data_IF_424372757048
#
_entry.id   IF_424372757048
#
_cell.length_a   1.000
_cell.length_b   1.000
_cell.length_c   1.000
_cell.angle_alpha   90.00
_cell.angle_beta   90.00
_cell.angle_gamma   90.00
#
_symmetry.space_group_name_H-M   'P 1'
#
loop_
_entity.id
_entity.type
_entity.pdbx_description
1 polymer ?
#
# COMPACT_ATOMS: atom_id res chain seq x y z
N UNK A 1 24.77 13.18 13.76
CA UNK A 1 23.87 13.01 12.80
C UNK A 1 24.07 13.17 11.13
N UNK A 2 23.91 12.29 9.98
CA UNK A 2 23.79 12.55 8.73
C UNK A 2 23.30 12.80 8.19
N UNK A 3 23.79 14.69 8.33
CA UNK A 3 23.14 15.13 7.21
C UNK A 3 23.61 14.93 5.97
N UNK A 4 22.34 14.61 4.93
CA UNK A 4 23.14 14.77 3.52
C UNK A 4 23.35 15.38 2.69
N UNK A 5 23.31 17.09 3.00
CA UNK A 5 23.75 18.03 2.77
C UNK A 5 25.41 18.41 2.40
N UNK A 6 25.96 17.38 3.11
CA UNK A 6 27.37 17.40 3.12
C UNK A 6 27.59 16.14 1.94
N UNK A 7 27.20 15.85 1.73
CA UNK A 7 27.68 14.39 0.33
C UNK A 7 27.08 15.22 -0.98
N UNK A 8 26.10 15.96 -1.12
CA UNK A 8 25.26 16.63 -2.11
C UNK A 8 26.59 17.88 -3.05
N UNK A 9 26.38 17.68 -4.08
CA UNK A 9 27.17 18.69 -5.01
C UNK A 9 26.12 19.70 -6.26
N UNK A 10 26.54 20.48 -6.86
CA UNK A 10 25.54 20.34 -7.95
C UNK A 10 24.33 21.47 -7.70
N UNK A 11 23.11 20.88 -8.50
CA UNK A 11 21.73 21.03 -8.42
C UNK A 11 20.96 20.49 -7.48
N UNK A 12 21.70 19.20 -6.99
CA UNK A 12 21.02 18.30 -6.35
C UNK A 12 21.01 19.33 -4.31
N UNK A 13 21.96 19.50 -4.30
CA UNK A 13 22.83 20.15 -3.08
C UNK A 13 21.70 21.62 -2.83
N UNK A 14 21.63 22.29 -4.31
CA UNK A 14 20.85 23.81 -3.81
C UNK A 14 19.37 23.00 -3.58
N UNK A 15 18.71 22.58 -4.22
CA UNK A 15 17.29 21.80 -3.94
C UNK A 15 17.21 20.83 -2.77
N UNK A 16 18.08 20.56 -2.09
CA UNK A 16 17.89 19.66 -1.13
C UNK A 16 17.96 20.89 0.19
N UNK A 17 19.05 22.02 0.11
CA UNK A 17 19.09 23.05 1.18
C UNK A 17 17.58 24.12 1.06
N UNK A 18 16.81 24.43 -0.49
CA UNK A 18 15.63 24.57 -0.65
C UNK A 18 14.31 24.05 0.70
N UNK A 19 14.44 22.65 0.15
CA UNK A 19 13.58 21.77 0.66
C UNK A 19 13.90 22.17 2.18
N UNK A 20 15.24 21.96 2.91
CA UNK A 20 15.47 21.67 4.17
C UNK A 20 15.16 23.01 4.71
N UNK A 21 15.05 24.62 4.48
CA UNK A 21 14.81 25.70 4.77
C UNK A 21 12.90 25.36 4.87
N UNK A 22 11.89 25.07 3.38
CA UNK A 22 10.67 24.53 4.00
C UNK A 22 10.16 23.95 4.90
N UNK A 23 11.24 22.72 4.83
CA UNK A 23 10.86 22.21 6.08
C UNK A 23 10.85 22.11 7.31
N UNK A 24 11.79 23.62 7.74
CA UNK A 24 12.10 23.66 8.73
C UNK A 24 10.77 25.10 9.10
N UNK A 25 10.77 25.95 7.79
CA UNK A 25 9.61 26.85 7.75
C UNK A 25 8.12 25.82 8.38
N UNK A 26 7.75 24.95 7.74
CA UNK A 26 6.84 24.14 8.09
C UNK A 26 6.65 23.92 9.24
N UNK A 27 7.75 23.43 9.67
CA UNK A 27 8.11 22.70 11.37
C UNK A 27 7.43 23.74 11.97
N UNK A 28 7.77 25.04 11.67
CA UNK A 28 7.58 25.87 12.43
C UNK A 28 6.08 27.00 12.36
N UNK A 29 5.32 26.18 11.72
CA UNK A 29 4.09 26.41 11.47
C UNK A 29 2.95 26.23 12.67
N UNK A 30 2.32 27.10 13.68
CA UNK A 30 1.91 27.17 14.78
C UNK A 30 0.53 26.55 14.13
N UNK A 31 -0.49 26.85 12.80
CA UNK A 31 -1.61 26.68 12.74
C UNK A 31 -1.50 24.92 11.78
N UNK A 32 -0.27 24.40 11.63
CA UNK A 32 -0.09 23.03 11.14
C UNK A 32 -0.13 21.79 12.39
N UNK A 33 -1.19 20.90 12.09
CA UNK A 33 -0.93 19.69 13.39
C UNK A 33 0.47 19.19 12.58
N UNK A 34 1.16 17.76 13.79
CA UNK A 34 2.35 17.38 13.40
C UNK A 34 2.26 15.96 12.43
N UNK A 35 0.97 15.91 12.27
CA UNK A 35 0.64 14.87 10.85
C UNK A 35 1.03 16.28 9.76
N UNK A 36 0.17 16.42 9.90
CA UNK A 36 0.39 17.54 8.61
C UNK A 36 1.64 18.38 8.40
N UNK A 37 2.57 18.56 9.29
CA UNK A 37 4.19 18.75 9.46
C UNK A 37 4.92 17.69 8.65
N UNK A 38 4.32 16.60 8.76
CA UNK A 38 5.46 15.24 8.54
C UNK A 38 4.81 14.73 7.65
N UNK A 39 3.48 14.84 6.97
CA UNK A 39 2.92 14.58 5.40
C UNK A 39 3.70 15.29 4.21
N UNK A 40 3.51 16.87 4.50
CA UNK A 40 4.07 17.63 3.88
C UNK A 40 5.45 17.37 3.80
N UNK A 41 6.46 17.38 4.53
CA UNK A 41 8.07 17.63 4.57
C UNK A 41 8.02 16.04 4.10
N UNK A 42 7.68 14.95 4.06
CA UNK A 42 8.01 13.72 3.60
C UNK A 42 7.44 13.45 1.86
N UNK A 43 6.52 14.64 1.59
CA UNK A 43 5.88 14.81 -0.02
C UNK A 43 7.34 15.54 -0.66
N UNK A 44 7.79 16.45 0.23
CA UNK A 44 8.55 17.25 -0.55
C UNK A 44 9.84 16.55 -0.69
N UNK A 45 10.59 15.93 -0.29
CA UNK A 45 11.89 14.76 0.45
C UNK A 45 11.42 13.85 -1.19
N UNK A 46 10.31 13.19 -1.17
CA UNK A 46 9.67 11.83 -2.16
C UNK A 46 10.24 12.92 -3.23
N UNK A 47 9.41 13.65 -3.39
CA UNK A 47 9.83 14.69 -4.77
C UNK A 47 10.84 14.51 -5.29
N UNK A 48 12.18 14.88 -4.37
CA UNK A 48 13.41 15.33 -4.45
C UNK A 48 13.90 13.84 -4.88
N UNK A 49 13.56 12.79 -4.22
CA UNK A 49 14.48 11.84 -4.58
C UNK A 49 14.17 11.54 -6.06
N UNK A 50 12.37 11.32 -6.54
CA UNK A 50 11.64 11.35 -7.31
C UNK A 50 13.04 12.15 -8.67
N UNK A 51 13.33 12.91 -8.52
CA UNK A 51 14.35 14.05 -9.64
C UNK A 51 15.25 13.70 -9.47
N UNK A 52 15.76 13.25 -8.42
CA UNK A 52 17.47 12.96 -8.41
C UNK A 52 17.80 10.95 -8.00
N UNK A 53 17.16 10.29 -8.82
CA UNK A 53 17.77 8.97 -8.57
C UNK A 53 18.72 8.49 -8.07
N UNK A 54 19.92 8.73 -7.99
CA UNK A 54 21.27 8.73 -7.71
C UNK A 54 20.99 8.98 -6.18
N UNK A 55 20.35 10.19 -5.93
CA UNK A 55 20.64 10.18 -4.24
C UNK A 55 19.62 9.64 -4.09
N UNK A 56 18.40 9.29 -4.58
CA UNK A 56 17.20 8.32 -3.87
C UNK A 56 18.27 7.10 -3.64
N UNK A 57 18.87 6.17 -4.66
CA UNK A 57 20.13 4.98 -4.39
C UNK A 57 20.96 4.96 -3.15
N UNK A 58 20.96 6.45 -3.34
CA UNK A 58 22.92 6.49 -2.23
C UNK A 58 22.29 6.48 -0.91
N UNK A 59 21.16 7.37 -0.42
CA UNK A 59 19.94 7.84 0.71
C UNK A 59 19.11 7.53 1.17
N UNK A 60 18.40 6.74 0.67
CA UNK A 60 16.81 6.42 1.00
C UNK A 60 16.88 5.71 2.37
N UNK A 61 17.76 5.23 2.21
CA UNK A 61 18.05 4.28 3.74
C UNK A 61 19.12 4.77 4.84
N UNK A 62 19.23 5.98 4.39
CA UNK A 62 20.43 6.57 5.46
C UNK A 62 19.63 7.20 6.57
N UNK A 63 20.06 6.65 8.06
CA UNK A 63 19.08 7.51 8.92
C UNK A 63 19.55 8.91 9.28
N UNK A 64 18.10 9.53 9.69
CA UNK A 64 17.60 10.89 9.48
C UNK A 64 17.53 10.89 11.35
N UNK A 65 18.80 11.20 11.89
CA UNK A 65 18.43 11.23 13.24
C UNK A 65 18.87 9.76 14.11
N UNK A 66 17.63 10.25 15.13
CA UNK A 66 17.54 8.60 15.65
C UNK A 66 15.76 8.19 15.54
N UNK A 67 15.80 8.99 14.76
CA UNK A 67 13.98 8.21 14.13
C UNK A 67 13.46 7.29 13.14
N UNK A 68 14.53 6.93 12.38
CA UNK A 68 14.52 6.09 11.25
C UNK A 68 15.08 6.92 10.53
N UNK A 69 15.26 5.95 8.56
CA UNK A 69 15.65 6.43 7.77
C UNK A 69 14.59 6.96 6.63
N UNK A 70 14.67 7.27 5.55
CA UNK A 70 13.55 8.51 4.76
C UNK A 70 12.58 7.41 4.22
N UNK A 71 12.97 6.27 3.82
CA UNK A 71 11.59 4.63 3.70
C UNK A 71 10.54 4.97 4.94
N UNK A 72 11.30 5.12 5.86
CA UNK A 72 10.46 4.49 7.57
C UNK A 72 9.48 6.35 6.75
N UNK A 73 10.03 7.33 6.66
CA UNK A 73 9.15 8.74 6.94
C UNK A 73 8.34 8.46 6.10
N UNK A 74 8.62 7.78 4.30
CA UNK A 74 7.50 8.05 3.38
C UNK A 74 6.50 7.10 4.02
N UNK A 75 6.96 5.52 5.01
CA UNK A 75 5.88 4.55 5.30
C UNK A 75 4.92 5.16 6.52
N UNK A 76 5.18 6.53 7.42
CA UNK A 76 4.56 7.22 8.15
C UNK A 76 3.76 7.95 7.55
N UNK A 77 4.46 8.84 6.59
CA UNK A 77 3.33 9.72 5.92
C UNK A 77 2.11 9.05 5.31
N UNK A 78 2.32 8.05 4.78
CA UNK A 78 0.87 6.50 4.23
C UNK A 78 0.42 6.44 4.67
N UNK A 79 1.11 6.29 6.61
CA UNK A 79 -0.24 5.94 7.63
C UNK A 79 -1.27 6.75 8.11
N UNK A 80 -0.44 8.09 8.01
CA UNK A 80 -1.31 8.87 8.39
C UNK A 80 -2.14 9.37 7.57
N UNK A 81 -2.10 9.43 6.33
CA UNK A 81 -2.44 9.65 5.40
C UNK A 81 -4.33 8.67 5.01
N UNK A 82 -3.03 7.63 5.31
CA UNK A 82 -4.69 6.29 5.33
C UNK A 82 -5.86 6.31 6.42
N UNK A 83 -5.38 6.89 7.70
CA UNK A 83 -6.43 7.30 8.59
C UNK A 83 -7.65 8.36 7.77
N UNK A 84 -7.56 9.14 7.09
CA UNK A 84 -8.06 10.15 6.16
C UNK A 84 -8.75 9.97 4.71
N UNK A 85 -7.93 8.89 3.69
CA UNK A 85 -8.21 8.30 2.61
C UNK A 85 -9.57 7.86 2.41
N UNK A 86 -10.35 7.48 3.39
CA UNK A 86 -11.57 6.95 3.28
C UNK A 86 -12.85 8.32 3.08
N UNK A 87 -12.46 9.36 3.77
CA UNK A 87 -13.23 10.81 3.51
C UNK A 87 -12.80 11.18 1.36
N UNK A 88 -12.10 10.83 1.24
CA UNK A 88 -11.83 11.10 -0.56
C UNK A 88 -12.77 10.82 -1.29
N UNK A 89 -13.30 9.34 -1.21
CA UNK A 89 -14.10 8.21 -1.84
C UNK A 89 -15.68 8.29 -1.25
N UNK A 90 -16.52 9.13 0.20
CA UNK A 90 -17.15 9.20 0.15
C UNK A 90 -18.48 9.80 -0.78
N UNK A 91 -19.08 9.27 -1.24
CA UNK A 91 -20.18 10.03 -2.04
C UNK A 91 -20.90 11.05 -1.71
N UNK A 92 -21.06 12.48 -1.65
CA UNK A 92 -22.04 13.47 -1.01
C UNK A 92 -22.35 13.69 -2.51
N UNK A 93 -23.84 14.29 -2.49
CA UNK A 93 -24.43 14.42 -3.39
C UNK A 93 -24.37 14.53 -5.11
N UNK A 94 -23.51 13.11 -4.97
CA UNK A 94 -23.57 12.03 -6.35
C UNK A 94 -22.38 11.86 -6.39
N UNK A 95 -21.42 12.52 -6.23
CA UNK A 95 -19.73 12.39 -6.58
C UNK A 95 -19.16 12.30 -5.04
N UNK A 96 -17.75 11.44 -5.31
CA UNK A 96 -16.76 11.73 -3.96
C UNK A 96 -16.15 12.82 -4.50
N UNK A 97 -14.47 13.54 -3.69
CA UNK A 97 -13.96 14.15 -3.47
C UNK A 97 -12.82 14.18 -4.59
N UNK A 98 -12.32 13.01 -4.98
CA UNK A 98 -11.82 12.09 -6.12
C UNK A 98 -12.21 12.62 -7.79
N UNK A 99 -13.43 12.44 -7.65
CA UNK A 99 -14.55 12.59 -8.98
C UNK A 99 -14.30 14.19 -8.99
N UNK A 100 -14.39 14.89 -7.96
CA UNK A 100 -14.56 16.57 -8.10
C UNK A 100 -13.50 17.07 -8.85
N UNK A 101 -12.41 16.33 -8.23
CA UNK A 101 -10.62 17.38 -7.96
C UNK A 101 -10.32 16.66 -9.59
N UNK A 102 -10.59 15.61 -10.19
CA UNK A 102 -10.30 15.40 -11.99
C UNK A 102 -11.48 16.06 -12.39
N UNK A 103 -12.65 16.24 -12.05
CA UNK A 103 -13.04 17.31 -12.89
C UNK A 103 -13.13 18.64 -13.01
N UNK A 104 -12.49 19.16 -12.22
CA UNK A 104 -11.52 20.47 -11.87
C UNK A 104 -10.51 20.69 -12.94
N UNK A 105 -9.78 19.40 -12.85
CA UNK A 105 -8.51 19.43 -14.06
C UNK A 105 -8.98 19.15 -15.07
N UNK A 106 -9.70 18.83 -15.05
CA UNK A 106 -10.72 17.97 -16.87
C UNK A 106 -11.12 19.72 -17.14
N UNK A 107 -11.78 20.17 -16.37
CA UNK A 107 -11.64 22.00 -16.83
C UNK A 107 -11.22 22.86 -17.46
N UNK A 108 -9.98 22.59 -17.35
CA UNK A 108 -8.29 23.28 -17.68
C UNK A 108 -7.74 22.58 -18.79
N UNK A 109 -8.39 21.31 -19.03
CA UNK A 109 -8.10 21.18 -20.65
C UNK A 109 -8.69 21.45 -21.62
N UNK A 110 -7.75 21.67 -22.59
CA UNK A 110 -8.69 22.34 -24.18
C UNK A 110 -8.79 20.82 -25.22
N UNK A 111 -7.94 19.98 -25.21
CA UNK A 111 -8.26 18.76 -26.04
C UNK A 111 -9.14 18.27 -25.54
N UNK A 112 -10.40 17.73 -26.54
CA UNK A 112 -11.33 17.02 -26.27
C UNK A 112 -11.30 15.15 -26.57
N UNK A 113 -10.22 14.73 -26.54
CA UNK A 113 -9.73 13.31 -26.95
C UNK A 113 -9.20 13.38 -24.97
N UNK A 114 -8.65 13.99 -24.54
CA UNK A 114 -8.18 14.29 -23.36
C UNK A 114 -9.29 14.47 -22.05
N UNK A 115 -10.45 14.83 -22.45
CA UNK A 115 -11.14 14.99 -21.64
C UNK A 115 -12.30 14.00 -21.26
N UNK A 116 -12.71 13.03 -22.74
CA UNK A 116 -13.11 11.71 -22.96
C UNK A 116 -12.66 10.59 -22.37
N UNK A 117 -11.46 10.91 -21.97
CA UNK A 117 -10.40 9.95 -20.85
C UNK A 117 -10.36 9.82 -19.66
N UNK A 118 -10.40 11.45 -19.69
CA UNK A 118 -10.90 11.99 -17.81
C UNK A 118 -12.33 11.62 -17.51
N UNK A 119 -13.06 11.72 -18.51
CA UNK A 119 -14.50 11.30 -18.21
C UNK A 119 -14.74 9.73 -17.77
N UNK A 120 -14.27 9.05 -19.02
CA UNK A 120 -14.00 7.70 -18.34
C UNK A 120 -13.61 7.26 -17.08
N UNK A 121 -12.25 7.59 -17.17
CA UNK A 121 -11.48 7.54 -15.44
C UNK A 121 -12.65 8.25 -14.51
N UNK A 122 -13.19 9.04 -14.24
CA UNK A 122 -14.47 9.25 -13.18
C UNK A 122 -15.34 8.62 -13.63
N UNK A 123 -15.82 7.60 -14.44
CA UNK A 123 -17.00 6.95 -14.61
C UNK A 123 -16.87 5.92 -14.10
N UNK A 124 -15.67 5.08 -14.49
CA UNK A 124 -15.01 3.89 -13.52
C UNK A 124 -14.93 3.97 -11.58
N UNK A 125 -14.39 5.18 -11.55
CA UNK A 125 -14.00 5.51 -10.27
C UNK A 125 -15.74 5.48 -9.65
N UNK A 126 -16.55 6.47 -10.31
CA UNK A 126 -18.05 6.38 -10.00
C UNK A 126 -18.56 5.10 -9.54
N UNK A 127 -18.50 4.18 -10.78
CA UNK A 127 -18.33 2.82 -10.35
C UNK A 127 -18.31 1.97 -9.23
N UNK A 128 -17.33 2.03 -8.94
CA UNK A 128 -16.93 1.61 -7.91
C UNK A 128 -17.12 1.96 -6.73
N UNK A 129 -17.24 3.29 -6.08
CA UNK A 129 -17.10 4.24 -5.35
C UNK A 129 -18.91 3.84 -4.77
N UNK A 130 -19.56 3.60 -5.87
CA UNK A 130 -20.99 3.58 -5.75
C UNK A 130 -21.41 1.88 -5.58
N UNK A 131 -20.67 1.19 -5.65
CA UNK A 131 -20.81 -0.38 -5.31
C UNK A 131 -21.20 -0.65 -4.26
N UNK A 132 -22.33 -1.19 -3.40
CA UNK A 132 -22.25 -1.79 -2.01
C UNK A 132 -21.83 -2.66 -1.54
N UNK A 133 -21.81 -3.41 -2.84
CA UNK A 133 -21.14 -4.75 -2.06
C UNK A 133 -19.31 -4.89 -2.23
N UNK A 134 -19.19 -3.81 -2.43
CA UNK A 134 -17.21 -3.48 -2.10
C UNK A 134 -17.29 -2.90 -0.53
N UNK A 135 -16.35 -3.87 -0.10
CA UNK A 135 -15.68 -3.26 0.98
C UNK A 135 -15.37 -1.74 0.57
N UNK A 136 -14.72 -0.96 1.75
CA UNK A 136 -13.50 0.06 1.46
C UNK A 136 -12.37 -0.45 1.06
N UNK A 137 -11.50 -1.64 2.08
CA UNK A 137 -10.37 -1.94 1.21
C UNK A 137 -10.54 -2.69 -0.37
N UNK A 138 -11.67 -2.91 -0.63
CA UNK A 138 -12.21 -3.57 -1.75
C UNK A 138 -11.76 -2.06 -2.93
N UNK A 139 -12.37 -1.42 -2.89
CA UNK A 139 -12.61 -0.07 -3.36
C UNK A 139 -11.36 0.79 -3.66
N UNK A 140 -10.61 0.55 -2.41
CA UNK A 140 -9.10 1.34 -2.57
C UNK A 140 -8.23 0.24 -3.36
N UNK A 141 -8.19 -0.45 -3.51
CA UNK A 141 -7.40 -1.91 -4.57
C UNK A 141 -8.17 -1.99 -5.74
N UNK A 142 -9.75 -1.41 -6.17
CA UNK A 142 -10.16 -1.13 -7.26
C UNK A 142 -10.19 0.05 -7.82
N UNK A 143 -9.75 1.39 -7.22
CA UNK A 143 -9.62 2.73 -8.39
C UNK A 143 -7.82 2.86 -8.05
N UNK A 144 -7.05 1.72 -7.47
CA UNK A 144 -5.55 1.95 -7.37
C UNK A 144 -5.10 1.13 -9.07
N UNK A 145 -6.09 0.09 -8.71
CA UNK A 145 -5.90 -0.43 -10.48
C UNK A 145 -6.71 0.06 -11.62
N UNK A 146 -7.73 0.66 -11.62
CA UNK A 146 -7.94 1.43 -12.49
C UNK A 146 -7.13 2.91 -13.09
N UNK A 147 -6.25 3.43 -11.62
CA UNK A 147 -5.35 4.17 -12.33
C UNK A 147 -3.72 3.89 -13.23
N UNK A 148 -3.70 2.44 -12.37
CA UNK A 148 -2.82 1.49 -13.00
C UNK A 148 -2.85 1.25 -14.75
N UNK A 149 -4.31 1.05 -14.76
CA UNK A 149 -5.07 0.90 -16.44
C UNK A 149 -4.94 1.95 -17.38
N UNK A 150 -4.97 2.92 -16.74
CA UNK A 150 -5.13 4.57 -16.94
C UNK A 150 -3.72 5.16 -17.47
N UNK A 151 -2.59 4.78 -16.79
CA UNK A 151 -1.55 5.71 -16.62
C UNK A 151 -0.32 4.17 -17.58
N UNK A 152 -0.87 3.46 -18.20
CA UNK A 152 -0.60 2.25 -19.45
C UNK A 152 -0.79 2.80 -20.53
N UNK A 153 -2.25 3.63 -20.46
CA UNK A 153 -2.74 4.06 -22.22
C UNK A 153 -1.92 5.75 -22.06
N UNK A 154 -2.27 6.42 -20.54
CA UNK A 154 -1.90 7.70 -20.97
C UNK A 154 -0.63 8.30 -20.03
N UNK A 155 0.59 7.47 -19.99
CA UNK A 155 1.62 7.48 -19.47
C UNK A 155 2.18 8.66 -18.99
N UNK A 156 1.97 9.74 -20.66
CA UNK A 156 2.32 11.36 -20.35
C UNK A 156 2.08 12.07 -19.75
N UNK A 157 0.28 11.90 -19.06
CA UNK A 157 -0.28 12.80 -17.99
C UNK A 157 -0.16 12.22 -16.80
N UNK A 158 0.56 11.23 -16.29
CA UNK A 158 0.44 10.98 -14.83
C UNK A 158 1.37 11.53 -13.71
N UNK A 159 2.37 12.32 -14.00
CA UNK A 159 2.91 13.27 -13.35
C UNK A 159 1.84 14.52 -13.27
N UNK A 160 1.25 14.87 -14.29
CA UNK A 160 -0.03 16.38 -13.93
C UNK A 160 -1.03 15.57 -13.32
N UNK A 161 -1.43 14.28 -13.32
CA UNK A 161 -2.76 13.67 -12.82
C UNK A 161 -2.40 13.36 -11.02
N UNK A 162 -1.09 13.04 -11.02
CA UNK A 162 -1.00 12.50 -9.31
C UNK A 162 -0.76 13.78 -8.96
N UNK A 163 -0.51 15.10 -9.59
CA UNK A 163 0.02 16.60 -9.07
C UNK A 163 -1.58 16.94 -8.69
N UNK A 164 -2.72 16.99 -8.84
CA UNK A 164 -4.05 17.13 -8.83
C UNK A 164 -4.13 17.01 -7.29
N UNK A 165 -4.26 18.49 -6.94
CA UNK A 165 -4.81 18.29 -5.25
C UNK A 165 -6.14 18.34 -4.93
N UNK A 166 -6.55 17.43 -4.12
CA UNK A 166 -7.95 16.66 -3.50
C UNK A 166 -8.21 17.45 -2.23
N UNK A 167 -9.18 18.64 -2.28
CA UNK A 167 -9.72 19.73 -1.03
C UNK A 167 -9.56 18.80 0.11
N UNK A 168 -8.93 19.19 1.31
CA UNK A 168 -8.84 18.23 2.88
C UNK A 168 -8.04 17.54 2.35
N UNK A 169 -7.06 16.65 1.92
CA UNK A 169 -6.79 15.60 1.48
C UNK A 169 -5.37 16.07 1.47
N UNK A 170 -5.04 16.34 0.35
CA UNK A 170 -3.61 16.30 -0.34
C UNK A 170 -3.37 16.14 -1.66
N UNK A 171 -2.74 15.45 -2.53
CA UNK A 171 -2.47 15.11 -3.95
C UNK A 171 -2.91 13.80 -4.07
N UNK A 172 -3.38 13.31 -5.26
CA UNK A 172 -3.93 12.46 -6.05
C UNK A 172 -2.68 11.08 -5.70
N UNK A 173 -1.06 11.87 -6.30
CA UNK A 173 0.02 10.71 -5.56
C UNK A 173 -0.16 10.24 -4.05
N UNK A 174 -0.57 10.95 -3.20
CA UNK A 174 -0.33 10.84 -1.81
C UNK A 174 -1.96 9.65 -1.56
N UNK A 175 -2.41 10.22 -1.89
CA UNK A 175 -3.82 9.21 -2.36
C UNK A 175 -3.63 7.41 -2.82
N UNK A 176 -2.77 7.46 -3.65
CA UNK A 176 -2.37 6.46 -4.48
C UNK A 176 -1.80 5.42 -4.00
N UNK A 177 -0.35 6.69 -3.19
CA UNK A 177 0.53 5.59 -1.87
C UNK A 177 -0.69 4.39 -0.75
N UNK A 178 -1.56 5.21 -0.69
CA UNK A 178 -2.52 4.49 -0.24
C UNK A 178 -3.52 3.63 -0.28
N UNK A 179 -4.12 3.70 -1.54
CA UNK A 179 -4.69 2.51 -2.04
C UNK A 179 -3.58 1.41 -2.62
N UNK A 180 -2.56 1.91 -3.29
CA UNK A 180 -2.09 0.78 -3.77
C UNK A 180 -1.50 0.02 -2.40
N UNK A 181 -1.59 0.14 -1.49
CA UNK A 181 -1.51 -0.59 -0.01
C UNK A 181 -1.93 -1.79 -0.34
N UNK A 182 -3.51 -1.65 -0.35
CA UNK A 182 -4.66 -2.23 -0.47
C UNK A 182 -4.71 -3.21 -1.37
N UNK A 183 -3.89 -2.44 -2.62
CA UNK A 183 -3.92 -3.21 -4.05
C UNK A 183 -2.99 -4.41 -3.47
N UNK A 184 -2.01 -4.02 -3.24
CA UNK A 184 -1.03 -5.33 -3.05
C UNK A 184 -1.11 -6.06 -2.05
N UNK A 185 -1.85 -5.90 -0.73
CA UNK A 185 -2.59 -6.68 -0.22
C UNK A 185 -3.81 -7.67 -0.79
N UNK A 186 -4.29 -7.25 -1.58
CA UNK A 186 -5.49 -8.01 -2.60
C UNK A 186 -4.65 -9.10 -2.92
N UNK A 187 -3.27 -8.99 -3.13
CA UNK A 187 -2.58 -9.39 -4.55
C UNK A 187 -1.67 -10.54 -3.56
N UNK A 188 -1.55 -10.27 -2.79
CA UNK A 188 -0.40 -11.16 -1.96
C UNK A 188 -0.29 -12.83 -2.30
N UNK A 189 -1.46 -13.11 -2.63
CA UNK A 189 -1.73 -14.56 -3.00
C UNK A 189 -0.95 -15.01 -4.48
N UNK A 190 -1.47 -14.31 -4.96
CA UNK A 190 -0.87 -14.02 -6.51
C UNK A 190 0.89 -14.39 -6.53
N UNK A 191 1.10 -13.13 -5.78
CA UNK A 191 2.97 -13.96 -5.74
C UNK A 191 3.24 -15.36 -5.36
N UNK A 192 2.17 -16.31 -4.73
CA UNK A 192 2.46 -17.29 -4.07
C UNK A 192 2.04 -18.61 -4.61
N UNK A 193 1.61 -18.37 -6.43
CA UNK A 193 0.91 -18.85 -7.06
C UNK A 193 2.07 -19.75 -8.08
N UNK A 194 1.97 -20.88 -8.33
CA UNK A 194 2.79 -22.00 -9.44
C UNK A 194 2.47 -21.99 -10.33
N UNK A 195 3.08 -21.08 -11.46
CA UNK A 195 2.67 -21.31 -12.71
C UNK A 195 2.79 -22.38 -13.56
N UNK A 196 1.50 -22.90 -14.77
CA UNK A 196 1.78 -24.30 -14.95
C UNK A 196 3.44 -24.47 -16.18
N UNK A 197 4.33 -25.09 -15.69
CA UNK A 197 5.57 -25.39 -16.60
C UNK A 197 6.63 -24.79 -15.11
N UNK A 198 6.02 -24.44 -14.18
CA UNK A 198 7.37 -23.84 -13.41
C UNK A 198 7.14 -24.56 -11.84
N UNK A 199 8.68 -24.95 -11.00
CA UNK A 199 8.58 -25.66 -9.95
C UNK A 199 8.24 -25.06 -8.71
N UNK A 200 8.50 -23.53 -8.94
CA UNK A 200 8.55 -22.32 -8.00
C UNK A 200 7.29 -21.73 -8.24
N UNK A 201 6.56 -20.57 -6.99
CA UNK A 201 5.59 -19.84 -7.06
C UNK A 201 6.69 -18.59 -7.78
N UNK A 202 5.57 -17.71 -8.06
CA UNK A 202 6.00 -16.46 -9.02
C UNK A 202 7.20 -15.27 -8.65
N UNK A 203 7.32 -15.61 -6.97
CA UNK A 203 8.26 -14.10 -6.14
C UNK A 203 9.52 -15.23 -6.19
N UNK A 204 9.62 -16.59 -5.84
CA UNK A 204 10.92 -17.09 -6.20
C UNK A 204 11.38 -17.23 -7.41
N UNK A 205 11.05 -16.82 -8.55
CA UNK A 205 10.89 -16.45 -9.96
C UNK A 205 11.26 -15.41 -10.27
N UNK A 206 10.53 -14.45 -10.09
CA UNK A 206 10.86 -13.11 -10.02
C UNK A 206 12.73 -12.72 -9.11
N UNK A 207 12.50 -13.44 -8.17
CA UNK A 207 13.62 -13.11 -7.17
C UNK A 207 14.78 -13.48 -7.74
N UNK A 208 14.51 -14.63 -8.26
CA UNK A 208 15.77 -15.81 -9.32
C UNK A 208 16.32 -14.31 -10.44
N UNK A 209 15.00 -14.33 -11.21
CA UNK A 209 15.10 -13.35 -12.06
C UNK A 209 16.21 -12.15 -12.26
N UNK A 210 15.64 -11.36 -11.05
CA UNK A 210 16.44 -9.95 -11.02
C UNK A 210 17.57 -10.10 -10.17
N UNK A 211 18.06 -11.10 -9.57
CA UNK A 211 19.08 -11.17 -8.81
C UNK A 211 19.89 -11.95 -9.92
N UNK A 212 19.68 -12.01 -11.16
CA UNK A 212 20.71 -12.52 -12.24
C UNK A 212 20.45 -11.28 -13.07
N UNK A 213 19.59 -9.97 -12.82
CA UNK A 213 19.67 -9.08 -13.71
C UNK A 213 21.16 -8.30 -13.88
N UNK A 214 21.42 -7.74 -15.37
CA UNK A 214 22.63 -7.53 -15.11
C UNK A 214 22.57 -6.03 -14.69
N UNK A 215 21.09 -5.11 -14.78
CA UNK A 215 21.43 -3.90 -14.23
C UNK A 215 21.82 -3.62 -12.77
N UNK A 216 21.75 -4.33 -11.59
CA UNK A 216 22.36 -4.54 -10.24
C UNK A 216 23.81 -4.89 -10.35
N UNK A 217 24.58 -5.43 -11.14
CA UNK A 217 25.86 -5.62 -10.95
C UNK A 217 26.33 -6.24 -10.05
N UNK A 218 25.93 -7.49 -9.13
CA UNK A 218 26.08 -7.98 -8.14
C UNK A 218 27.36 -8.77 -8.09
N UNK A 219 28.30 -8.42 -7.35
CA UNK A 219 29.80 -9.14 -6.49
C UNK A 219 29.45 -11.24 -6.71
N UNK A 220 30.14 -11.71 -6.66
CA UNK A 220 30.10 -12.74 -6.39
C UNK A 220 29.76 -13.25 -4.78
N UNK A 221 30.11 -12.58 -4.17
CA UNK A 221 29.71 -12.41 -2.47
C UNK A 221 28.24 -12.42 -2.44
N UNK A 222 27.64 -11.06 -2.95
CA UNK A 222 26.32 -10.90 -3.28
C UNK A 222 25.48 -11.83 -3.49
N UNK A 223 25.91 -12.66 -4.66
CA UNK A 223 24.86 -13.36 -5.45
C UNK A 223 24.69 -14.51 -4.63
N UNK A 224 25.82 -14.99 -3.90
CA UNK A 224 25.59 -15.88 -2.71
C UNK A 224 25.09 -16.02 -1.74
N UNK A 225 25.20 -14.82 -1.23
CA UNK A 225 23.77 -14.24 0.25
C UNK A 225 22.56 -14.35 -0.23
N UNK A 226 22.42 -13.65 -1.45
CA UNK A 226 20.90 -13.46 -2.26
C UNK A 226 20.62 -15.10 -2.76
N UNK A 227 21.42 -15.87 -3.24
CA UNK A 227 20.76 -17.34 -3.38
C UNK A 227 20.31 -18.00 -2.14
N UNK A 228 21.28 -17.45 -0.98
CA UNK A 228 21.08 -18.28 0.45
C UNK A 228 19.33 -17.77 0.89
N UNK A 229 19.55 -16.31 0.78
CA UNK A 229 17.82 -15.92 0.79
C UNK A 229 16.57 -16.83 0.03
N UNK A 230 17.18 -16.63 -1.13
CA UNK A 230 16.02 -17.07 -1.99
C UNK A 230 15.72 -18.75 -1.78
N UNK A 231 16.81 -19.49 -1.61
CA UNK A 231 16.65 -20.75 -1.73
C UNK A 231 15.67 -20.89 0.45
N UNK A 232 15.99 -19.94 1.20
CA UNK A 232 15.70 -20.38 2.45
C UNK A 232 13.50 -19.81 2.28
N UNK A 233 13.61 -18.80 1.44
CA UNK A 233 12.17 -18.33 0.87
C UNK A 233 11.63 -20.22 0.46
N UNK A 234 12.21 -19.87 -0.90
CA UNK A 234 11.90 -21.48 -1.27
C UNK A 234 11.27 -22.25 -0.57
N UNK A 235 12.22 -22.71 0.41
CA UNK A 235 11.99 -23.69 1.38
C UNK A 235 11.06 -24.18 2.24
N UNK A 236 11.01 -22.91 2.73
CA UNK A 236 9.56 -22.21 3.64
C UNK A 236 8.18 -22.39 3.12
N UNK A 237 7.95 -21.70 1.88
CA UNK A 237 7.13 -21.71 1.25
C UNK A 237 6.86 -23.03 0.39
N UNK A 238 7.35 -23.82 -0.64
CA UNK A 238 7.61 -24.69 -1.32
C UNK A 238 7.13 -25.52 -0.24
N UNK A 239 7.74 -26.03 0.97
CA UNK A 239 7.41 -27.03 1.56
C UNK A 239 6.12 -27.58 2.31
N UNK A 240 5.49 -25.99 2.52
CA UNK A 240 4.45 -25.93 3.29
C UNK A 240 3.33 -25.15 2.56
N UNK A 241 2.46 -26.14 1.25
CA UNK A 241 1.67 -25.71 0.88
C UNK A 241 0.21 -25.86 1.65
N UNK A 242 0.20 -25.73 2.98
CA UNK A 242 -1.44 -25.29 4.28
C UNK A 242 -0.93 -24.16 5.10
N UNK A 243 0.38 -23.56 4.59
CA UNK A 243 0.11 -22.24 5.02
C UNK A 243 -0.71 -21.06 4.72
N UNK A 244 -1.28 -20.75 5.25
CA UNK A 244 -2.15 -19.50 5.04
C UNK A 244 -0.64 -18.08 4.58
N UNK A 245 -1.40 -17.31 3.81
CA UNK A 245 -0.90 -16.24 2.92
C UNK A 245 0.07 -15.56 3.74
N UNK A 246 -0.87 -15.05 4.98
CA UNK A 246 -0.51 -14.17 5.62
C UNK A 246 0.85 -14.96 6.50
N UNK A 247 0.61 -16.14 6.84
CA UNK A 247 1.97 -16.43 7.14
C UNK A 247 3.52 -16.78 6.03
N UNK A 248 2.85 -17.30 5.22
CA UNK A 248 4.06 -16.68 3.81
C UNK A 248 4.71 -15.72 4.03
N UNK A 249 3.97 -14.62 4.32
CA UNK A 249 4.22 -13.15 3.72
C UNK A 249 5.46 -12.51 5.33
N UNK A 250 5.09 -13.13 6.90
CA UNK A 250 5.71 -13.06 7.62
C UNK A 250 6.93 -13.74 7.59
N UNK A 251 6.83 -15.20 6.77
CA UNK A 251 8.03 -15.94 6.63
C UNK A 251 8.84 -15.35 6.06
N UNK A 252 8.89 -14.83 4.86
CA UNK A 252 9.43 -13.95 3.77
C UNK A 252 9.96 -12.27 4.61
N UNK A 253 9.30 -11.60 5.27
CA UNK A 253 9.19 -10.71 5.62
C UNK A 253 10.34 -11.31 6.82
N UNK A 254 10.31 -12.12 7.40
CA UNK A 254 11.29 -12.89 8.34
C UNK A 254 12.90 -12.80 7.60
N UNK A 255 12.64 -13.70 6.52
CA UNK A 255 14.01 -13.54 5.88
C UNK A 255 14.70 -12.50 5.56
N UNK A 256 13.53 -11.68 5.33
CA UNK A 256 14.32 -10.00 4.73
C UNK A 256 15.24 -9.53 6.00
N UNK A 257 14.49 -9.42 7.25
CA UNK A 257 15.06 -9.35 8.60
C UNK A 257 16.53 -9.76 8.42
N UNK A 258 16.47 -10.82 8.45
CA UNK A 258 17.83 -11.76 8.96
C UNK A 258 18.65 -11.69 7.61
N UNK A 259 18.60 -11.23 6.62
CA UNK A 259 19.60 -10.71 5.99
C UNK A 259 19.77 -9.46 6.03
N UNK A 260 18.98 -8.70 6.36
CA UNK A 260 19.42 -7.14 6.76
C UNK A 260 20.87 -7.19 8.06
N UNK A 261 20.12 -7.87 8.90
CA UNK A 261 21.51 -8.40 10.05
C UNK A 261 22.75 -7.87 9.37
N UNK A 262 23.15 -9.01 8.20
CA UNK A 262 24.78 -9.43 7.64
C UNK A 262 24.83 -8.63 6.64
N UNK A 263 23.91 -8.38 5.97
CA UNK A 263 23.74 -7.84 4.69
C UNK A 263 23.23 -6.57 4.03
N UNK A 264 23.03 -5.54 4.88
CA UNK A 264 22.49 -4.31 5.15
C UNK A 264 22.94 -3.38 3.74
N UNK A 265 23.91 -3.49 3.26
CA UNK A 265 24.52 -2.29 1.78
C UNK A 265 23.67 -3.38 0.75
N UNK A 266 23.03 -4.44 0.69
CA UNK A 266 21.99 -4.71 -0.29
C UNK A 266 20.63 -4.36 -0.09
N UNK A 267 20.40 -3.97 1.38
CA UNK A 267 18.95 -3.29 1.32
C UNK A 267 18.32 -2.34 0.47
N UNK A 268 18.96 -1.64 -0.45
CA UNK A 268 18.38 -0.68 -1.82
C UNK A 268 18.15 -1.46 -2.88
N UNK A 269 19.35 -1.98 -3.10
CA UNK A 269 19.07 -3.22 -4.55
C UNK A 269 17.94 -4.39 -4.69
N UNK A 270 17.68 -5.22 -3.17
CA UNK A 270 16.74 -6.10 -3.43
C UNK A 270 15.45 -5.43 -2.98
N UNK A 271 15.70 -4.47 -2.76
CA UNK A 271 13.89 -3.41 -2.36
C UNK A 271 13.57 -3.08 -4.18
N UNK A 272 14.30 -3.02 -4.57
CA UNK A 272 13.86 -2.68 -5.97
C UNK A 272 13.48 -3.97 -7.21
N UNK A 273 14.23 -5.16 -6.57
CA UNK A 273 13.53 -6.15 -7.15
C UNK A 273 12.30 -5.76 -7.80
N UNK A 274 12.31 -6.45 -8.58
CA UNK A 274 10.30 -6.32 -9.23
C UNK A 274 9.92 -7.08 -9.34
N UNK A 275 8.71 -7.77 -8.78
CA UNK A 275 8.19 -9.19 -8.14
C UNK A 275 6.71 -8.95 -8.90
N UNK A 276 6.12 -9.97 -8.97
CA UNK A 276 4.42 -9.83 -10.28
C UNK A 276 4.07 -9.16 -10.59
N UNK A 277 5.06 -8.37 -11.79
CA UNK A 277 4.93 -8.06 -13.31
C UNK A 277 3.86 -8.04 -13.32
N UNK A 278 3.47 -9.03 -13.90
CA UNK A 278 2.17 -9.78 -14.53
C UNK A 278 1.04 -9.55 -13.88
N UNK A 279 0.62 -8.78 -13.17
CA UNK A 279 -0.23 -8.18 -12.10
C UNK A 279 -0.07 -7.21 -11.32
N UNK A 280 1.23 -6.20 -11.72
CA UNK A 280 1.35 -4.94 -11.34
C UNK A 280 1.80 -4.29 -9.75
N UNK A 281 2.15 -5.66 -9.52
CA UNK A 281 2.44 -6.01 -7.72
C UNK A 281 3.35 -4.78 -7.40
N UNK A 282 4.34 -5.00 -8.16
CA UNK A 282 5.45 -3.75 -8.33
C UNK A 282 7.34 -4.39 -7.55
N UNK A 283 7.43 -3.98 -6.29
CA UNK A 283 8.88 -4.21 -6.32
C UNK A 283 8.75 -5.05 -4.66
N UNK A 284 10.03 -5.97 -4.30
CA UNK A 284 10.22 -6.99 -3.09
C UNK A 284 10.30 -5.61 -1.67
N UNK A 285 10.50 -3.83 -2.26
CA UNK A 285 10.12 -2.94 -0.92
C UNK A 285 9.21 -3.27 -1.12
N UNK A 286 8.05 -3.16 -2.07
CA UNK A 286 6.43 -2.52 -1.47
C UNK A 286 5.89 -3.93 -1.49
N UNK A 287 6.27 -5.36 -1.25
CA UNK A 287 5.62 -6.05 -0.41
C UNK A 287 5.80 -6.20 0.88
N UNK A 288 7.33 -5.70 1.62
CA UNK A 288 7.35 -5.59 2.70
C UNK A 288 6.76 -4.46 3.26
N UNK A 289 6.81 -3.29 2.81
CA UNK A 289 5.71 -2.31 2.86
C UNK A 289 4.39 -2.67 2.80
N UNK A 290 3.81 -2.93 2.43
CA UNK A 290 2.05 -3.43 1.97
C UNK A 290 2.16 -4.69 3.13
N UNK A 291 3.14 -4.88 3.42
CA UNK A 291 3.40 -6.17 4.76
C UNK A 291 3.14 -5.46 5.95
N UNK A 292 3.94 -4.47 6.41
CA UNK A 292 3.77 -3.52 8.08
C UNK A 292 2.92 -2.83 7.81
N UNK A 293 2.26 -2.27 6.61
CA UNK A 293 0.62 -1.78 6.30
C UNK A 293 -0.19 -2.67 6.61
N UNK A 294 -0.51 -4.07 6.53
CA UNK A 294 -1.53 -5.07 6.51
C UNK A 294 -1.50 -5.08 8.12
N UNK A 295 -0.13 -4.75 8.94
CA UNK A 295 -0.47 -5.06 10.35
C UNK A 295 -0.85 -3.70 11.01
N UNK A 296 -0.93 -2.96 10.39
CA UNK A 296 -1.26 -1.23 10.61
C UNK A 296 -3.10 -1.74 10.72
N UNK A 297 -2.93 -1.76 9.63
CA UNK A 297 -4.58 -1.24 9.17
C UNK A 297 -4.94 -3.19 8.57
N UNK A 298 -5.27 -3.64 9.70
CA UNK A 298 -6.23 -5.21 9.15
C UNK A 298 -7.19 -4.56 8.83
N UNK A 299 -7.76 -5.60 7.73
CA UNK A 299 -8.88 -5.97 6.92
C UNK A 299 -10.06 -6.06 7.98
N UNK A 300 -10.99 -4.74 7.29
CA UNK A 300 -12.01 -5.12 8.94
C UNK A 300 -13.03 -5.99 8.26
N UNK A 301 -12.69 -6.92 9.34
CA UNK A 301 -13.61 -8.60 9.02
C UNK A 301 -15.22 -8.18 8.38
N UNK A 302 -15.61 -9.17 6.93
CA UNK A 302 -16.25 -8.86 6.79
C UNK A 302 -17.83 -9.09 7.58
N UNK A 303 -18.21 -8.37 8.08
CA UNK A 303 -19.82 -7.65 8.70
C UNK A 303 -20.38 -9.24 8.53
N UNK A 304 -20.36 -10.41 9.49
CA UNK A 304 -21.01 -11.48 9.68
C UNK A 304 -22.81 -11.34 9.26
N UNK A 305 -22.88 -11.08 8.36
CA UNK A 305 -24.42 -11.41 8.22
C UNK A 305 -25.30 -11.86 9.52
N UNK A 306 -25.92 -10.61 10.36
CA UNK A 306 -26.92 -11.39 11.18
C UNK A 306 -27.57 -12.68 10.56
N UNK A 307 -27.36 -13.79 11.32
CA UNK A 307 -28.15 -14.30 11.30
C UNK A 307 -29.48 -14.38 11.59
N UNK A 308 -30.76 -14.35 11.02
CA UNK A 308 -31.68 -13.90 11.74
C UNK A 308 -32.15 -14.56 12.76
N UNK A 309 -32.56 -13.59 13.94
CA UNK A 309 -32.40 -13.96 15.37
C UNK A 309 -33.56 -14.79 15.65
N UNK A 310 -33.70 -16.07 15.66
CA UNK A 310 -34.62 -16.95 16.51
C UNK A 310 -35.77 -16.18 16.99
N UNK A 311 -37.11 -16.63 16.18
CA UNK A 311 -38.19 -15.76 16.33
C UNK A 311 -38.53 -15.54 18.48
N UNK A 312 -38.66 -15.01 19.06
CA UNK A 312 -38.99 -15.07 20.38
C UNK A 312 -39.76 -15.78 20.63
N UNK A 313 -39.30 -16.77 21.44
CA UNK A 313 -40.78 -17.43 22.11
C UNK A 313 -42.16 -16.96 22.44
N UNK A 314 -42.97 -16.86 21.39
CA UNK A 314 -44.42 -16.54 22.48
C UNK A 314 -44.69 -16.64 23.59
N UNK A 315 -45.14 -15.15 24.30
CA UNK A 315 -45.51 -15.60 26.12
C UNK A 315 -46.76 -16.25 25.45
N UNK A 316 -47.12 -17.58 26.09
CA UNK A 316 -48.21 -18.24 26.52
C UNK A 316 -48.53 -17.48 27.96
N UNK A 317 -50.02 -17.33 27.73
CA UNK A 317 -50.68 -16.74 28.06
C UNK A 317 -51.09 -17.88 29.52
N UNK A 318 -50.51 -17.37 30.89
CA UNK A 318 -51.12 -17.78 31.59
C UNK A 318 -52.56 -18.20 32.07
N UNK A 319 -52.96 -19.54 31.46
CA UNK A 319 -54.05 -20.33 31.98
C UNK A 319 -54.17 -21.13 33.32
N UNK A 320 -55.42 -20.66 34.35
CA UNK A 320 -55.67 -20.87 35.69
C UNK A 320 -56.11 -22.98 35.59
N UNK A 321 -55.11 -23.64 36.51
CA UNK A 321 -55.10 -24.49 37.46
C UNK A 321 -56.98 -25.28 36.89
N UNK A 322 -56.86 -27.04 37.50
CA UNK A 322 -56.62 -26.99 39.21
C UNK A 322 -56.04 -28.51 39.53
N UNK A 323 -55.69 -28.09 40.13
CA UNK A 323 -55.48 -29.34 41.87
C UNK A 323 -56.31 -30.65 41.55
N UNK A 324 -55.39 -31.67 41.68
CA UNK A 324 -55.94 -33.27 42.39
C UNK A 324 -54.90 -34.40 42.44
N UNK A 325 -54.33 -34.19 43.53
CA UNK A 325 -54.10 -35.77 44.15
C UNK A 325 -53.72 -36.70 43.66
N UNK A 326 -52.59 -37.12 44.75
CA UNK A 326 -51.77 -38.58 44.74
C UNK A 326 -52.49 -39.79 44.19
N UNK A 327 -51.18 -40.53 44.12
CA UNK A 327 -51.14 -42.04 44.65
C UNK A 327 -49.77 -42.33 44.05
N UNK A 328 -48.59 -42.65 44.30
CA UNK A 328 -48.41 -44.10 44.69
C UNK A 328 -48.53 -45.47 43.94
N UNK A 329 -47.90 -46.11 43.84
CA UNK A 329 -46.92 -47.59 43.57
C UNK A 329 -45.37 -47.77 42.84
N UNK A 330 -44.14 -47.68 43.40
CA UNK A 330 -43.72 -49.29 43.01
C UNK A 330 -43.81 -49.79 41.70
N UNK A 331 -42.36 -50.26 41.05
CA UNK A 331 -41.50 -50.50 41.53
C UNK A 331 -40.58 -50.55 40.69
#
# INVERSE_FOLDING_TARGET
>A
MVNISLQLTGEEAIEWHAILDECNATSHNASMTSDDIVVQCSSEIKLFFKKFPDCNEKFRYFMIGGWGDFSGLFQVSIWINADFAESVIIVENGKCKLEEAILEFEATISEQSEKDALEELRAEISFCVNDASLSYEEKMANISLTFINFFKLHAAWEADIRGIDIPGFGSIDAFLDVSMQFYRIANFDELFVVSPGETDCELVVDLTAEMNNAKYNFSRSEKTMLTDFINNIRVLIAGNASLSIEAKIKAVVYQYSQLMMTGSFLKFRLREFSIGASFDFGTFGDLIDASDFGSRFPRRAPRRRAQPRPPLPCRATALLLPRSSRSSTAT
#
